data_IF_790113346300
#
_entry.id   IF_790113346300
#
_cell.length_a   1.000
_cell.length_b   1.000
_cell.length_c   1.000
_cell.angle_alpha   90.00
_cell.angle_beta   90.00
_cell.angle_gamma   90.00
#
_symmetry.space_group_name_H-M   'P 1'
#
loop_
_entity.id
_entity.type
_entity.pdbx_description
1 polymer ?
#
# COMPACT_ATOMS: atom_id res chain seq x y z
N UNK A 1 10.29 11.45 -3.78
CA UNK A 1 9.01 10.43 -4.95
C UNK A 1 7.96 10.44 -4.15
N UNK A 2 7.45 10.23 -5.16
CA UNK A 2 5.78 10.05 -5.37
C UNK A 2 5.93 9.14 -4.12
N UNK A 3 6.13 7.88 -4.51
CA UNK A 3 5.89 6.57 -3.58
C UNK A 3 5.62 6.90 -1.97
N UNK A 4 7.38 7.96 -1.69
CA UNK A 4 7.18 8.46 -0.16
C UNK A 4 5.81 9.26 0.29
N UNK A 5 5.80 9.70 -0.85
CA UNK A 5 4.43 11.06 -0.22
C UNK A 5 3.35 9.79 0.04
N UNK A 6 2.98 8.82 -1.05
CA UNK A 6 1.26 7.83 -1.04
C UNK A 6 2.02 7.42 0.61
N UNK A 7 3.48 7.01 0.74
CA UNK A 7 3.08 6.07 2.21
C UNK A 7 3.02 6.22 3.02
N UNK A 8 3.41 8.18 3.46
CA UNK A 8 3.61 8.76 4.64
C UNK A 8 1.95 9.41 4.70
N UNK A 9 1.34 9.70 3.32
CA UNK A 9 0.05 10.19 3.53
C UNK A 9 -1.02 8.79 4.30
N UNK A 10 -0.86 7.87 3.74
CA UNK A 10 -1.56 6.31 4.25
C UNK A 10 -1.24 6.24 5.78
N UNK A 11 -0.17 6.10 6.36
CA UNK A 11 0.43 6.25 7.64
C UNK A 11 -0.48 7.52 8.44
N UNK A 12 -0.53 8.42 7.75
CA UNK A 12 -0.79 9.67 8.64
C UNK A 12 -2.36 9.05 9.22
N UNK A 13 -2.70 9.01 7.81
CA UNK A 13 -4.42 8.55 7.96
C UNK A 13 -4.91 7.77 7.94
N UNK A 14 -4.09 6.37 8.48
CA UNK A 14 -4.46 4.92 8.68
C UNK A 14 -3.20 4.17 10.09
N UNK A 15 -2.91 4.83 11.01
CA UNK A 15 -1.69 4.34 11.33
C UNK A 15 -1.97 3.19 11.54
N UNK A 16 -3.10 2.79 12.26
CA UNK A 16 -3.34 1.46 12.66
C UNK A 16 -4.16 0.04 11.50
N UNK A 17 -3.94 0.74 10.07
CA UNK A 17 -4.41 -0.22 9.06
C UNK A 17 -6.29 -0.53 9.05
N UNK A 18 -6.57 0.60 9.99
CA UNK A 18 -8.06 0.11 9.96
C UNK A 18 -9.16 0.19 8.87
N UNK A 19 -8.65 0.75 7.22
CA UNK A 19 -9.57 0.92 6.05
C UNK A 19 -8.23 0.02 5.14
N UNK A 20 -7.01 -0.04 5.51
CA UNK A 20 -6.44 -0.66 4.61
C UNK A 20 -5.33 -1.46 5.23
N UNK A 21 -4.68 -2.13 4.26
CA UNK A 21 -3.45 -3.23 4.88
C UNK A 21 -1.85 -2.62 5.06
N UNK A 22 -1.60 -2.51 6.13
CA UNK A 22 -0.24 -1.91 7.00
C UNK A 22 0.77 -2.55 5.48
N UNK A 23 0.57 -3.64 5.66
CA UNK A 23 1.41 -4.31 4.30
C UNK A 23 1.28 -3.95 2.99
N UNK A 24 0.26 -3.53 2.27
CA UNK A 24 -0.06 -2.78 1.42
C UNK A 24 0.80 -1.41 1.79
N UNK A 25 0.71 -0.66 2.29
CA UNK A 25 1.04 0.77 2.95
C UNK A 25 3.18 0.43 3.17
N UNK A 26 3.18 -0.26 3.24
CA UNK A 26 4.75 -0.71 3.29
C UNK A 26 5.45 -1.15 2.27
N UNK A 27 4.78 -1.73 1.39
CA UNK A 27 4.97 -2.25 0.19
C UNK A 27 5.26 -1.19 -0.81
N UNK A 28 4.79 0.13 -0.50
CA UNK A 28 4.67 0.95 -1.33
C UNK A 28 5.48 1.61 -1.46
N UNK A 29 6.90 1.07 -0.62
CA UNK A 29 8.51 1.58 -0.74
C UNK A 29 9.06 0.40 -1.16
N UNK A 30 8.61 -0.64 -1.16
CA UNK A 30 9.00 -2.02 -1.80
C UNK A 30 9.88 -1.70 -3.41
N UNK A 31 10.79 -1.80 -3.74
CA UNK A 31 11.81 -1.03 -5.29
C UNK A 31 11.02 -2.53 -6.14
N UNK A 32 10.42 -3.76 -5.80
CA UNK A 32 10.44 -5.14 -6.33
C UNK A 32 8.77 -5.37 -5.51
N UNK A 33 7.46 -4.60 -6.03
CA UNK A 33 6.69 -5.65 -5.29
C UNK A 33 5.94 -6.35 -5.81
N UNK A 34 5.27 -7.51 -5.05
CA UNK A 34 4.52 -8.67 -5.55
C UNK A 34 3.31 -8.15 -6.27
N UNK A 35 3.28 -7.97 -7.77
CA UNK A 35 2.49 -8.08 -8.86
C UNK A 35 1.81 -8.77 -9.20
N UNK A 36 0.69 -9.51 -8.11
CA UNK A 36 -0.72 -10.67 -8.72
C UNK A 36 -1.37 -10.13 -10.01
N UNK A 37 -2.26 -10.77 -10.69
CA UNK A 37 -2.86 -10.76 -11.97
C UNK A 37 -4.11 -10.21 -11.17
N UNK A 38 -4.52 -9.31 -11.54
CA UNK A 38 -6.03 -9.29 -10.92
C UNK A 38 -7.12 -10.41 -11.99
N UNK A 39 -7.89 -10.59 -11.04
CA UNK A 39 -8.90 -11.83 -11.51
C UNK A 39 -10.13 -11.10 -10.82
N UNK A 40 -11.56 -10.98 -11.51
CA UNK A 40 -12.62 -10.94 -11.17
C UNK A 40 -12.71 -12.00 -10.83
N UNK A 41 -13.38 -12.26 -9.91
CA UNK A 41 -14.48 -13.04 -9.06
C UNK A 41 -15.41 -13.02 -9.54
N UNK A 42 -15.95 -13.90 -10.18
CA UNK A 42 -17.60 -13.66 -10.87
C UNK A 42 -18.96 -14.25 -9.43
#
# INVERSE_FOLDING_TARGET
SDRLAKYERYRRLDPDGRWGSIDQYESILDPAPNLVRWIEEE
#
